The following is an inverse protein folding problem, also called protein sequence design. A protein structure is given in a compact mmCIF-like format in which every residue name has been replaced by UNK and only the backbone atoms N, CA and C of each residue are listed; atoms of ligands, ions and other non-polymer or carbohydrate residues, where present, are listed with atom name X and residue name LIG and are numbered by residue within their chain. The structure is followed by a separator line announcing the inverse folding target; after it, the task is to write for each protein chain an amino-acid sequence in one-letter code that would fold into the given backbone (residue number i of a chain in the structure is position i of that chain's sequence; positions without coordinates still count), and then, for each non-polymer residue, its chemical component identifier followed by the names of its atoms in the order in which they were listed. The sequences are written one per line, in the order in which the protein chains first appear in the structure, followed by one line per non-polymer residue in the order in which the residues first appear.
data_IF_170050555096
#
_entry.id   IF_170050555096
#
_cell.length_a   1.000
_cell.length_b   1.000
_cell.length_c   1.000
_cell.angle_alpha   90.00
_cell.angle_beta   90.00
_cell.angle_gamma   90.00
#
_symmetry.space_group_name_H-M   'P 1'
#
loop_
_entity.id
_entity.type
_entity.pdbx_description
1 polymer ?
#
# COMPACT_ATOMS: atom_id res chain seq x y z
N UNK A 1 21.63 -10.38 -9.47
CA UNK A 1 21.08 -11.35 -8.06
C UNK A 1 20.03 -10.61 -7.21
N UNK A 2 18.84 -10.35 -7.83
CA UNK A 2 17.60 -9.75 -7.19
C UNK A 2 16.39 -10.19 -7.28
N UNK A 3 16.54 -11.59 -8.16
CA UNK A 3 14.95 -11.90 -9.24
C UNK A 3 14.22 -12.93 -7.93
N UNK A 4 12.94 -12.44 -7.34
CA UNK A 4 12.43 -13.37 -6.75
C UNK A 4 12.08 -13.42 -5.39
N UNK A 5 12.29 -12.41 -4.79
CA UNK A 5 12.02 -12.61 -3.11
C UNK A 5 9.83 -12.13 -3.27
N UNK A 6 9.28 -13.35 -3.05
CA UNK A 6 8.01 -13.05 -2.69
C UNK A 6 7.61 -11.91 -1.57
N UNK A 7 6.61 -10.83 -2.67
CA UNK A 7 6.23 -9.45 -1.73
C UNK A 7 6.02 -10.06 -0.47
N UNK A 8 5.28 -10.71 0.05
CA UNK A 8 5.46 -11.28 1.63
C UNK A 8 6.27 -10.78 2.36
N UNK A 9 7.48 -10.64 2.01
CA UNK A 9 8.77 -10.33 3.02
C UNK A 9 8.93 -8.98 3.02
N UNK A 10 8.05 -8.19 1.70
CA UNK A 10 8.81 -6.80 1.50
C UNK A 10 8.12 -5.55 2.69
N UNK A 11 6.80 -5.82 3.54
CA UNK A 11 7.14 -4.74 4.52
C UNK A 11 7.94 -4.82 6.08
N UNK A 12 8.14 -6.33 6.13
CA UNK A 12 9.36 -6.78 7.08
C UNK A 12 10.66 -6.86 6.96
N UNK A 13 10.64 -6.48 5.60
CA UNK A 13 12.76 -6.17 5.30
C UNK A 13 13.17 -4.83 5.43
N UNK A 14 12.09 -3.95 5.14
CA UNK A 14 12.71 -2.51 5.19
C UNK A 14 12.18 -1.99 6.62
N UNK A 15 12.05 -2.41 7.62
CA UNK A 15 11.91 -1.76 9.10
C UNK A 15 11.12 -0.10 8.65
N UNK A 16 9.84 -0.35 8.20
CA UNK A 16 9.70 0.88 7.52
C UNK A 16 8.46 1.67 9.12
N UNK A 17 8.70 2.98 9.48
CA UNK A 17 7.52 3.40 10.31
C UNK A 17 6.38 3.73 9.93
N UNK A 18 5.21 3.01 10.74
CA UNK A 18 4.03 3.04 10.71
C UNK A 18 3.42 4.38 11.40
N UNK A 19 2.25 4.47 10.84
CA UNK A 19 1.12 5.38 11.52
C UNK A 19 -0.33 4.71 11.41
N UNK A 20 -1.14 4.95 12.30
CA UNK A 20 -2.93 4.38 12.13
C UNK A 20 -2.74 2.92 12.80
N UNK A 21 -1.39 2.06 12.88
CA UNK A 21 -1.37 1.19 13.73
C UNK A 21 -0.44 0.85 14.92
N UNK A 22 -1.12 0.04 15.53
CA UNK A 22 0.22 -0.45 17.34
C UNK A 22 1.19 -1.02 17.09
N UNK A 23 1.00 -1.80 15.74
CA UNK A 23 2.31 -2.23 15.28
C UNK A 23 2.66 -2.29 13.81
N UNK A 24 3.77 -2.42 12.92
CA UNK A 24 3.93 -2.68 11.50
C UNK A 24 2.96 -3.95 11.15
N UNK A 25 2.59 -3.60 10.10
CA UNK A 25 1.56 -4.31 9.24
C UNK A 25 2.56 -5.74 8.39
N UNK A 26 1.79 -6.95 8.69
CA UNK A 26 2.83 -7.42 7.57
C UNK A 26 1.60 -8.48 6.69
N UNK A 27 2.33 -8.54 5.55
CA UNK A 27 1.37 -9.32 4.30
C UNK A 27 1.01 -10.41 4.70
N UNK A 28 1.70 -11.47 5.19
CA UNK A 28 1.75 -13.34 5.01
C UNK A 28 1.16 -12.96 6.43
N UNK A 29 1.01 -12.01 7.36
CA UNK A 29 0.27 -12.32 8.83
C UNK A 29 -1.37 -11.24 8.83
N UNK A 30 -1.41 -10.09 8.66
CA UNK A 30 -2.13 -9.08 8.88
C UNK A 30 -2.79 -9.06 7.41
N UNK A 31 -2.91 -9.34 6.32
CA UNK A 31 -3.40 -9.01 5.21
C UNK A 31 -3.72 -10.24 4.30
N UNK A 32 -3.17 -11.60 5.05
CA UNK A 32 -4.29 -12.72 4.41
C UNK A 32 -5.17 -12.97 4.78
N UNK A 33 -6.12 -13.56 3.45
CA UNK A 33 -7.35 -13.96 3.27
C UNK A 33 -8.55 -12.60 3.55
N UNK A 34 -7.48 -11.58 3.34
CA UNK A 34 -8.22 -10.41 2.51
C UNK A 34 -7.64 -9.72 1.37
N UNK A 35 -8.41 -8.94 1.11
CA UNK A 35 -8.19 -8.05 -0.45
C UNK A 35 -7.40 -6.53 -0.05
N UNK A 36 -6.26 -6.68 -0.41
CA UNK A 36 -5.57 -5.07 0.38
C UNK A 36 -5.25 -3.98 -0.74
N UNK A 37 -5.66 -3.28 -0.27
CA UNK A 37 -5.85 -2.00 -1.44
C UNK A 37 -4.58 -1.53 -0.85
N UNK A 38 -3.64 -1.06 -1.43
CA UNK A 38 -1.85 -0.44 -1.36
C UNK A 38 -1.92 0.97 -2.29
N UNK A 39 -2.33 2.15 -1.63
CA UNK A 39 -2.30 3.31 -1.66
C UNK A 39 -1.01 3.74 -2.29
N UNK A 40 -0.14 4.04 -3.34
CA UNK A 40 0.87 4.59 -3.28
C UNK A 40 0.80 6.18 -3.51
N UNK A 41 0.94 7.07 -2.54
CA UNK A 41 1.05 8.19 -2.57
C UNK A 41 1.98 9.17 -2.28
N UNK A 42 1.54 10.69 -2.02
CA UNK A 42 2.06 11.45 -1.52
C UNK A 42 1.31 12.67 -1.04
N UNK A 43 1.25 13.43 0.01
CA UNK A 43 0.60 14.55 0.59
C UNK A 43 0.54 15.85 -0.09
N UNK A 44 1.80 15.90 -1.07
CA UNK A 44 1.58 17.38 -2.21
C UNK A 44 1.46 16.94 -3.26
N UNK A 45 0.98 15.52 -3.67
CA UNK A 45 0.08 16.01 -4.99
C UNK A 45 -1.48 15.87 -4.78
N UNK A 46 -1.97 16.93 -5.46
CA UNK A 46 -3.19 16.84 -5.27
C UNK A 46 -4.11 15.84 -6.36
N UNK A 47 -3.72 15.42 -7.13
CA UNK A 47 -4.23 13.82 -7.45
C UNK A 47 -3.99 12.80 -6.67
N UNK A 48 -3.29 13.15 -5.67
CA UNK A 48 -3.58 12.08 -4.39
C UNK A 48 -4.68 12.34 -3.67
N UNK A 49 -4.73 13.38 -3.30
CA UNK A 49 -5.72 14.38 -2.67
C UNK A 49 -7.23 14.03 -2.94
N UNK A 50 -7.30 13.66 -4.27
CA UNK A 50 -8.59 13.65 -4.76
C UNK A 50 -9.18 11.97 -4.59
N UNK A 51 -8.62 10.90 -4.70
CA UNK A 51 -8.45 10.07 -4.14
C UNK A 51 -9.39 9.02 -2.90
N UNK A 52 -8.58 10.43 -2.00
CA UNK A 52 -9.17 9.86 -0.58
C UNK A 52 -10.08 9.92 -0.46
N UNK A 53 -11.77 10.46 -0.63
CA UNK A 53 -12.68 10.45 -0.46
C UNK A 53 -13.16 9.24 -1.09
N UNK A 54 -12.57 8.06 -2.13
CA UNK A 54 -13.17 7.33 -2.52
C UNK A 54 -12.52 5.67 -1.83
N UNK A 55 -11.50 5.93 -1.05
CA UNK A 55 -10.64 5.26 -0.34
C UNK A 55 -11.72 4.94 1.30
N UNK A 56 -11.87 6.28 1.88
CA UNK A 56 -13.03 6.61 2.90
C UNK A 56 -14.29 5.90 2.78
N UNK A 57 -14.97 6.39 1.61
CA UNK A 57 -15.79 4.97 1.16
C UNK A 57 -15.85 3.70 1.07
N UNK A 58 -14.67 3.40 0.65
CA UNK A 58 -14.50 1.66 0.81
C UNK A 58 -14.56 1.04 1.52
N UNK A 59 -13.78 2.28 3.01
CA UNK A 59 -13.40 2.00 4.08
C UNK A 59 -14.93 1.81 5.09
N UNK A 60 -15.59 2.70 4.79
CA UNK A 60 -17.03 2.35 5.21
C UNK A 60 -17.46 1.33 4.81
N UNK A 61 -17.55 1.29 3.56
CA UNK A 61 -18.28 -0.32 3.42
C UNK A 61 -17.41 -1.54 3.45
N UNK A 62 -16.64 -1.36 3.86
CA UNK A 62 -15.21 -2.96 4.32
C UNK A 62 -14.87 -2.06 5.89
N UNK A 63 -15.50 -2.28 6.68
CA UNK A 63 -14.98 -1.61 8.11
C UNK A 63 -13.85 -3.01 8.20
N UNK A 64 -12.75 -2.37 8.90
CA UNK A 64 -11.18 -3.44 9.01
C UNK A 64 -11.63 -4.34 10.08
N UNK A 65 -12.59 -4.24 10.87
CA UNK A 65 -13.09 -5.61 12.08
C UNK A 65 -13.52 -6.57 11.02
N UNK A 66 -14.41 -6.50 10.23
CA UNK A 66 -15.26 -7.76 9.39
C UNK A 66 -15.44 -7.19 8.24
N UNK A 67 -14.37 -6.11 7.60
CA UNK A 67 -14.10 -6.46 6.35
C UNK A 67 -13.22 -7.46 5.22
N UNK A 68 -13.47 -7.95 4.22
CA UNK A 68 -12.67 -8.34 3.19
C UNK A 68 -11.62 -7.70 3.05
N UNK A 69 -11.76 -6.28 2.82
CA UNK A 69 -11.06 -5.64 1.99
C UNK A 69 -10.52 -4.73 3.14
N UNK A 70 -8.62 -3.80 3.23
CA UNK A 70 -7.88 -3.47 3.80
C UNK A 70 -7.45 -2.07 3.04
N UNK A 71 -7.50 -1.23 3.13
CA UNK A 71 -6.78 -0.11 2.85
C UNK A 71 -5.40 -0.04 3.67
N UNK A 72 -4.48 0.20 2.47
CA UNK A 72 -3.28 0.96 3.13
C UNK A 72 -2.41 1.63 2.31
N UNK A 73 -2.24 3.12 3.29
CA UNK A 73 -1.50 4.07 2.58
C UNK A 73 0.04 4.08 2.44
N UNK A 74 0.52 3.50 1.27
CA UNK A 74 1.99 3.50 1.02
C UNK A 74 2.69 5.26 0.68
N UNK A 75 3.22 5.92 1.99
CA UNK A 75 3.61 7.37 1.46
C UNK A 75 4.80 7.10 1.00
N UNK A 76 5.30 7.47 -0.14
CA UNK A 76 6.31 7.55 -0.80
C UNK A 76 6.75 8.95 -1.26
N UNK A 77 7.51 9.21 -0.67
CA UNK A 77 8.19 10.94 -0.47
C UNK A 77 8.15 11.07 -1.98
N UNK A 78 8.00 12.51 -2.63
CA UNK A 78 8.38 13.26 -4.01
C UNK A 78 9.43 13.95 -4.00
N UNK A 79 9.40 14.94 -2.36
CA UNK A 79 10.60 16.04 -2.31
C UNK A 79 10.92 15.78 -0.52
N UNK A 80 12.20 15.78 -0.05
CA UNK A 80 12.70 15.33 0.97
C UNK A 80 12.39 16.09 2.42
N UNK A 81 11.44 17.25 2.45
CA UNK A 81 10.53 17.23 3.37
C UNK A 81 9.55 16.34 4.08
N UNK A 82 8.82 15.34 3.09
CA UNK A 82 8.00 14.78 2.70
C UNK A 82 8.48 13.31 3.46
N UNK A 83 9.74 13.25 3.84
CA UNK A 83 10.33 12.27 4.48
C UNK A 83 10.32 11.95 5.70
N UNK A 84 9.73 13.09 6.43
CA UNK A 84 9.97 13.92 7.79
C UNK A 84 8.83 12.93 8.24
N UNK A 85 8.39 12.24 9.03
CA UNK A 85 7.56 11.57 9.97
C UNK A 85 6.42 12.53 10.47
N UNK A 86 6.65 13.76 11.28
CA UNK A 86 5.81 15.11 11.76
C UNK A 86 4.90 15.59 10.37
N UNK A 87 5.53 15.68 9.59
CA UNK A 87 4.94 16.52 8.47
C UNK A 87 3.67 15.46 7.93
N UNK A 88 4.29 14.00 7.48
CA UNK A 88 3.52 12.96 7.20
C UNK A 88 2.20 12.55 8.22
N UNK A 89 2.44 12.92 9.77
CA UNK A 89 1.59 12.78 10.84
C UNK A 89 0.44 14.23 10.70
N UNK A 90 1.40 15.12 10.40
CA UNK A 90 0.06 16.08 10.59
C UNK A 90 -0.68 16.42 9.04
N UNK A 91 -0.22 15.55 7.87
CA UNK A 91 -1.09 15.59 6.97
C UNK A 91 -1.90 14.21 6.62
N UNK A 92 -1.56 13.64 7.52
CA UNK A 92 -2.58 12.20 7.85
C UNK A 92 -3.78 13.32 8.57
N UNK A 93 -3.93 13.66 10.07
CA UNK A 93 -4.79 14.01 10.73
C UNK A 93 -5.12 15.46 9.55
N UNK A 94 -4.83 16.47 8.89
CA UNK A 94 -5.52 17.14 8.05
C UNK A 94 -5.96 16.65 6.89
N UNK A 95 -6.26 15.98 6.42
CA UNK A 95 -6.70 14.94 5.21
C UNK A 95 -7.58 14.36 6.10
N UNK A 96 -7.73 13.79 7.16
CA UNK A 96 -8.53 12.77 7.71
C UNK A 96 -8.43 11.39 7.40
N UNK A 97 -7.11 11.21 7.43
CA UNK A 97 -6.72 9.40 6.88
C UNK A 97 -7.04 8.48 8.20
N UNK A 98 -7.92 7.63 7.99
CA UNK A 98 -8.23 7.10 9.30
C UNK A 98 -7.41 5.51 8.82
N UNK A 99 -6.88 4.95 7.86
CA UNK A 99 -6.51 3.60 7.33
C UNK A 99 -5.03 3.66 7.83
N UNK A 100 -4.20 2.74 7.59
CA UNK A 100 -3.17 2.35 8.20
C UNK A 100 -2.45 3.24 7.08
N UNK A 101 -1.11 3.79 7.62
CA UNK A 101 0.21 4.49 6.83
C UNK A 101 1.35 3.91 7.04
N UNK A 102 2.36 3.90 6.44
CA UNK A 102 3.79 3.45 5.78
C UNK A 102 4.52 4.24 5.48
N UNK A 103 5.59 4.92 5.97
CA UNK A 103 6.42 6.03 5.34
C UNK A 103 7.51 5.08 4.79
N UNK A 104 7.64 4.90 3.48
CA UNK A 104 8.45 4.89 2.81
C UNK A 104 9.45 5.89 2.08
N UNK A 105 10.09 6.29 2.87
CA UNK A 105 10.85 7.59 2.74
C UNK A 105 11.56 7.39 2.01
N UNK A 106 12.37 6.03 1.60
CA UNK A 106 13.30 6.34 0.68
C UNK A 106 12.91 5.42 -0.65
N UNK A 107 11.26 5.46 -1.12
CA UNK A 107 11.03 4.85 -1.77
C UNK A 107 11.10 3.62 -2.55
N UNK A 108 11.49 2.78 -1.59
CA UNK A 108 12.34 1.63 -1.62
C UNK A 108 10.82 0.57 -2.08
N UNK A 109 9.92 0.52 -1.53
CA UNK A 109 9.16 -0.45 -2.11
C UNK A 109 8.43 0.05 -3.56
N UNK A 110 8.19 1.80 -3.05
CA UNK A 110 7.66 2.05 -4.76
C UNK A 110 8.90 1.44 -6.07
N UNK A 111 10.40 1.58 -5.80
CA UNK A 111 11.20 1.20 -6.65
C UNK A 111 11.25 -0.35 -6.85
N UNK A 112 10.82 -1.10 -5.76
CA UNK A 112 10.79 -2.50 -5.53
C UNK A 112 9.74 -3.23 -6.57
N UNK A 113 8.48 -2.58 -6.41
CA UNK A 113 7.22 -2.71 -7.38
C UNK A 113 7.22 -2.10 -8.61
N UNK A 114 8.26 -1.32 -9.01
CA UNK A 114 8.08 -0.44 -10.88
C UNK A 114 7.12 0.33 -10.53
N UNK A 115 6.57 1.33 -9.61
CA UNK A 115 5.64 2.22 -9.54
C UNK A 115 6.69 3.44 -9.89
N UNK A 116 5.68 4.17 -10.81
CA UNK A 116 6.20 4.93 -11.75
C UNK A 116 5.68 6.44 -11.35
N UNK A 117 4.37 6.68 -11.12
CA UNK A 117 3.22 7.51 -10.91
C UNK A 117 2.29 7.53 -9.60
N UNK A 118 2.19 8.79 -9.30
CA UNK A 118 1.07 8.83 -7.79
C UNK A 118 -0.06 9.70 -8.67
N UNK A 119 -1.02 9.55 -7.83
CA UNK A 119 -1.19 8.06 -7.16
C UNK A 119 -1.30 6.97 -7.82
N UNK A 120 -0.98 5.46 -7.42
CA UNK A 120 -1.34 4.60 -8.04
C UNK A 120 -1.68 3.26 -6.97
N UNK A 121 -2.77 2.56 -7.53
CA UNK A 121 -3.30 1.63 -6.29
C UNK A 121 -2.90 -0.06 -6.95
N UNK A 122 -2.34 -0.41 -5.66
CA UNK A 122 -2.05 -1.99 -6.14
C UNK A 122 -3.04 -2.69 -5.43
N UNK A 123 -3.70 -3.50 -5.64
CA UNK A 123 -4.70 -4.34 -5.42
C UNK A 123 -4.33 -5.86 -5.01
N UNK A 124 -4.11 -6.66 -3.86
CA UNK A 124 -3.76 -7.61 -3.54
C UNK A 124 -4.74 -8.84 -2.95
N UNK A 125 -5.11 -9.30 -3.63
CA UNK A 125 -5.81 -10.36 -2.83
C UNK A 125 -4.89 -11.73 -2.65
N UNK A 126 -5.18 -12.06 -1.24
CA UNK A 126 -4.22 -13.09 -0.54
C UNK A 126 -5.17 -14.72 -0.64
N UNK A 127 -4.59 -15.33 -1.92
CA UNK A 127 -5.33 -16.71 -1.84
C UNK A 127 -5.21 -17.72 -3.26
N UNK A 128 -5.37 -16.37 -4.69
CA UNK A 128 -5.39 -16.61 -5.91
C UNK A 128 -4.61 -15.31 -5.98
N UNK A 129 -2.99 -15.64 -6.99
CA UNK A 129 -2.61 -14.07 -7.08
C UNK A 129 -3.33 -13.10 -8.16
N UNK A 130 -3.63 -12.73 -8.11
CA UNK A 130 -4.57 -11.26 -8.86
C UNK A 130 -3.84 -10.08 -8.36
N UNK A 131 -2.63 -9.71 -9.28
CA UNK A 131 -2.10 -8.41 -8.75
C UNK A 131 -2.91 -7.58 -9.22
N UNK A 132 -3.25 -6.39 -9.33
CA UNK A 132 -3.81 -5.39 -9.92
C UNK A 132 -3.11 -4.09 -10.07
N UNK A 133 -2.79 -3.57 -10.64
CA UNK A 133 -1.86 -2.41 -10.65
C UNK A 133 -2.67 -1.15 -11.78
N UNK A 134 -3.09 -0.55 -11.19
CA UNK A 134 -3.88 0.61 -11.67
C UNK A 134 -2.91 2.12 -11.67
N UNK A 135 -1.97 2.02 -12.60
CA UNK A 135 -0.87 3.00 -12.82
C UNK A 135 -1.67 4.56 -13.50
N UNK A 136 -2.66 4.28 -14.35
CA UNK A 136 -3.65 5.64 -14.98
C UNK A 136 -4.88 5.00 -14.57
N UNK A 137 -6.10 5.77 -14.61
CA UNK A 137 -7.15 5.58 -14.33
C UNK A 137 -8.20 4.68 -14.87
N UNK A 138 -7.44 4.03 -15.93
CA UNK A 138 -8.21 2.96 -16.91
C UNK A 138 -6.26 2.47 -17.21
N UNK A 139 -5.82 1.11 -16.91
CA UNK A 139 -5.50 0.25 -16.88
C UNK A 139 -4.64 -1.20 -16.42
N UNK A 140 -5.54 -1.88 -16.87
CA UNK A 140 -4.90 -3.37 -15.77
C UNK A 140 -3.54 -3.92 -16.17
N UNK A 141 -2.81 -3.97 -15.96
CA UNK A 141 -1.48 -5.06 -15.60
C UNK A 141 -1.48 -5.93 -14.55
N UNK A 142 -1.70 -7.44 -15.19
CA UNK A 142 -1.47 -8.49 -14.74
C UNK A 142 -0.16 -9.28 -14.15
N UNK A 143 0.49 -8.84 -13.40
CA UNK A 143 1.76 -10.24 -13.20
C UNK A 143 1.29 -11.52 -12.25
N UNK A 144 1.40 -12.04 -12.94
CA UNK A 144 1.23 -13.58 -12.54
C UNK A 144 2.70 -14.44 -12.00
N UNK A 145 2.84 -14.59 -10.80
CA UNK A 145 3.81 -15.35 -10.53
C UNK A 145 3.55 -16.23 -9.98
N UNK A 146 4.11 -17.39 -10.30
CA UNK A 146 3.29 -18.85 -9.93
C UNK A 146 3.83 -19.20 -8.34
N UNK A 147 3.33 -18.97 -7.22
CA UNK A 147 4.13 -19.53 -6.23
C UNK A 147 3.89 -21.32 -6.21
N UNK A 148 4.88 -21.81 -6.92
CA UNK A 148 5.09 -23.47 -6.79
C UNK A 148 4.41 -23.85 -5.41
N UNK A 149 4.02 -24.48 -4.83
CA UNK A 149 3.34 -25.44 -3.88
C UNK A 149 3.98 -26.45 -3.86
N UNK A 150 5.09 -26.78 -3.10
CA UNK A 150 5.48 -28.39 -2.88
C UNK A 150 4.11 -29.51 -2.49
N UNK A 151 4.50 -30.57 -3.74
CA UNK A 151 2.91 -31.42 -2.96
C UNK A 151 3.40 -32.09 -2.52
N UNK A 152 2.06 -32.80 -1.52
CA UNK A 152 1.74 -33.69 0.19
C UNK A 152 3.10 -34.79 -0.12
#
# INVERSE_FOLDING_TARGET
MWENEPLTKTFCHFRLEWFNVSRALTLVGDLKGRISVLDFFTYCCINCMHILPDLECLEDKHPPENGEVLVVGVHSAKFENERVSANIEAAIQKYDIHHPVVNDSQAKLWKHLGISCWPTLLILACGLTCTLTLQHVVYLHFYTSLCSLPPP
#
